data_IF_207252291288
#
_entry.id   IF_207252291288
#
_cell.length_a   1.000
_cell.length_b   1.000
_cell.length_c   1.000
_cell.angle_alpha   90.00
_cell.angle_beta   90.00
_cell.angle_gamma   90.00
#
_symmetry.space_group_name_H-M   'P 1'
#
loop_
_entity.id
_entity.type
_entity.pdbx_description
1 polymer ?
#
# COMPACT_ATOMS: atom_id res chain seq x y z
N UNK A 1 14.16 9.61 0.76
CA UNK A 1 13.54 10.14 -0.09
C UNK A 1 11.56 10.51 0.34
N UNK A 2 11.08 11.80 -0.36
CA UNK A 2 10.10 12.46 0.79
C UNK A 2 8.78 11.73 -0.63
N UNK A 3 7.81 11.17 0.60
CA UNK A 3 7.03 10.83 -0.12
C UNK A 3 5.49 11.84 0.64
N UNK A 4 5.12 12.59 0.03
CA UNK A 4 3.47 13.31 0.92
C UNK A 4 2.81 11.73 0.15
N UNK A 5 2.10 11.65 1.80
CA UNK A 5 1.17 10.33 2.03
C UNK A 5 -0.39 10.70 2.77
N UNK A 6 -0.95 9.91 2.59
CA UNK A 6 -2.50 9.96 3.02
C UNK A 6 -2.94 8.67 3.76
N UNK A 7 -3.13 8.65 5.13
CA UNK A 7 -4.46 7.39 6.11
C UNK A 7 -5.58 7.85 6.20
N UNK A 8 -6.22 6.85 5.93
CA UNK A 8 -7.59 6.90 5.68
C UNK A 8 -8.36 5.88 7.33
N UNK A 9 -8.96 6.71 7.87
CA UNK A 9 -9.43 6.30 8.79
C UNK A 9 -10.60 6.57 9.36
N UNK A 10 -11.23 5.69 10.61
CA UNK A 10 -12.25 5.94 11.38
C UNK A 10 -12.37 7.61 12.33
N UNK A 11 -13.37 8.25 12.33
CA UNK A 11 -13.38 9.28 13.13
C UNK A 11 -13.64 9.38 14.52
N UNK A 12 -13.62 7.85 15.21
CA UNK A 12 -13.57 7.45 16.44
C UNK A 12 -12.90 8.23 17.44
N UNK A 13 -13.25 8.54 18.34
CA UNK A 13 -12.12 9.68 19.03
C UNK A 13 -11.85 10.95 19.23
N UNK A 14 -12.69 11.49 17.41
CA UNK A 14 -12.28 12.50 17.69
C UNK A 14 -11.06 12.88 16.42
N UNK A 15 -10.80 14.12 16.24
CA UNK A 15 -9.62 14.58 16.04
C UNK A 15 -8.79 14.80 16.04
N UNK A 16 -8.56 15.16 17.80
CA UNK A 16 -7.48 14.89 18.60
C UNK A 16 -6.76 13.61 19.07
N UNK A 17 -7.84 12.51 18.93
CA UNK A 17 -7.11 11.15 19.25
C UNK A 17 -6.70 10.56 16.87
N UNK A 18 -7.25 10.93 16.50
CA UNK A 18 -7.07 10.59 15.34
C UNK A 18 -5.12 11.14 14.81
N UNK A 19 -5.27 12.66 14.91
CA UNK A 19 -3.96 13.70 14.84
C UNK A 19 -2.85 13.21 15.96
N UNK A 20 -3.00 12.34 17.33
CA UNK A 20 -2.30 11.64 17.83
C UNK A 20 -1.63 10.07 17.67
N UNK A 21 -3.09 9.40 17.17
CA UNK A 21 -2.75 7.93 17.23
C UNK A 21 -2.48 7.50 15.43
N UNK A 22 -3.23 8.62 14.85
CA UNK A 22 -2.28 7.72 13.09
C UNK A 22 -0.98 8.02 13.32
N UNK A 23 -0.77 7.03 12.06
CA UNK A 23 -2.00 5.99 11.31
C UNK A 23 -2.26 4.93 12.53
N UNK A 24 -3.32 4.43 11.59
CA UNK A 24 -3.56 3.07 12.64
C UNK A 24 -3.04 1.96 12.11
N UNK A 25 -3.03 0.38 12.90
CA UNK A 25 -2.44 -0.59 12.49
C UNK A 25 -3.87 -1.08 11.69
N UNK A 26 -3.90 -1.63 10.10
CA UNK A 26 -4.30 -2.45 9.70
C UNK A 26 -4.06 -4.43 10.28
N UNK A 27 -4.96 -4.96 10.82
CA UNK A 27 -4.58 -6.21 10.91
C UNK A 27 -5.66 -6.75 10.41
N UNK A 28 -5.62 -8.45 10.19
CA UNK A 28 -6.66 -9.23 9.43
C UNK A 28 -7.97 -9.38 10.55
N UNK A 29 -9.20 -9.20 9.68
CA UNK A 29 -10.19 -9.26 10.40
C UNK A 29 -11.11 -10.56 9.78
N UNK A 30 -10.87 -11.70 10.03
CA UNK A 30 -11.06 -12.92 9.85
C UNK A 30 -13.13 -12.77 9.89
N UNK A 31 -13.33 -12.25 10.57
CA UNK A 31 -15.19 -12.76 10.57
C UNK A 31 -15.46 -11.48 9.34
N UNK A 32 -14.98 -10.57 9.17
CA UNK A 32 -15.10 -9.71 7.92
C UNK A 32 -14.82 -10.40 6.58
N UNK A 33 -14.12 -11.19 6.37
CA UNK A 33 -13.08 -11.46 5.48
C UNK A 33 -12.25 -10.03 4.88
N UNK A 34 -12.05 -9.02 5.73
CA UNK A 34 -10.94 -8.49 5.18
C UNK A 34 -9.29 -8.51 5.63
N UNK A 35 -9.05 -8.40 4.98
CA UNK A 35 -7.43 -8.52 4.39
C UNK A 35 -6.48 -7.53 4.18
N UNK A 36 -5.74 -6.93 4.91
CA UNK A 36 -5.03 -5.94 3.91
C UNK A 36 -3.94 -6.23 3.03
N UNK A 37 -3.66 -5.07 2.03
CA UNK A 37 -2.92 -5.47 0.69
C UNK A 37 -1.38 -6.43 0.56
N UNK A 38 -0.56 -5.62 1.40
CA UNK A 38 0.53 -6.04 1.91
C UNK A 38 1.23 -6.68 3.05
N UNK A 39 0.27 -7.40 3.85
CA UNK A 39 0.26 -8.10 5.08
C UNK A 39 0.02 -6.95 6.51
N UNK A 40 -0.04 -7.74 7.75
CA UNK A 40 0.00 -6.50 9.08
C UNK A 40 0.71 -5.27 8.96
N UNK A 41 0.12 -4.24 9.27
CA UNK A 41 0.99 -3.31 8.91
C UNK A 41 0.24 -1.62 9.22
N UNK A 42 1.23 -0.64 8.96
CA UNK A 42 0.53 0.65 8.24
C UNK A 42 0.50 1.45 7.11
N UNK A 43 -0.89 1.66 6.87
CA UNK A 43 -0.92 2.10 4.99
C UNK A 43 -1.07 3.19 4.90
N UNK A 44 -0.79 3.89 3.74
CA UNK A 44 -1.01 5.03 3.45
C UNK A 44 -1.39 4.99 1.71
N UNK A 45 -1.87 6.47 1.42
CA UNK A 45 -2.03 6.37 -0.42
C UNK A 45 -1.03 7.18 -0.67
N UNK A 46 -0.44 6.85 -1.79
CA UNK A 46 0.98 7.65 -1.86
C UNK A 46 -0.17 9.01 -3.00
N UNK A 47 0.52 10.16 -2.65
CA UNK A 47 -0.90 11.07 -2.71
C UNK A 47 -1.88 10.80 -3.79
N UNK A 48 -2.47 10.49 -2.87
CA UNK A 48 -3.71 9.59 -4.16
C UNK A 48 -5.02 10.24 -2.97
N UNK A 49 -5.34 11.14 -2.81
CA UNK A 49 -6.48 11.67 -1.91
C UNK A 49 -7.89 11.07 -2.55
N UNK A 50 -8.25 10.60 -3.69
CA UNK A 50 -9.18 10.23 -4.29
C UNK A 50 -9.45 8.92 -4.06
N UNK A 51 -8.27 7.93 -3.76
CA UNK A 51 -8.49 6.43 -3.76
C UNK A 51 -8.68 6.66 -1.86
N UNK A 52 -8.14 7.67 -1.41
CA UNK A 52 -8.19 7.93 0.21
C UNK A 52 -9.61 7.82 0.60
N UNK A 53 -11.02 8.93 -0.69
CA UNK A 53 -12.39 9.33 -0.18
C UNK A 53 -12.80 7.73 -0.77
N UNK A 54 -12.64 6.89 -2.08
CA UNK A 54 -12.73 5.91 -2.48
C UNK A 54 -13.02 5.04 -1.00
N UNK A 55 -11.90 4.64 -0.54
CA UNK A 55 -11.56 3.71 0.07
C UNK A 55 -12.77 3.99 1.82
N UNK A 56 -12.60 4.85 2.31
CA UNK A 56 -13.18 5.43 3.19
C UNK A 56 -14.85 5.72 3.60
N UNK A 57 -15.59 5.74 2.26
CA UNK A 57 -16.36 5.60 1.60
C UNK A 57 -17.10 4.02 1.89
N UNK A 58 -16.35 3.45 0.92
CA UNK A 58 -16.81 1.88 1.27
C UNK A 58 -16.11 1.42 2.41
N UNK A 59 -15.60 1.46 3.51
CA UNK A 59 -15.28 1.05 4.62
C UNK A 59 -15.28 1.81 5.93
N UNK A 60 -15.76 2.73 6.11
CA UNK A 60 -16.49 3.32 6.97
C UNK A 60 -18.03 4.28 6.90
N UNK A 61 -18.90 3.23 5.96
CA UNK A 61 -20.11 3.88 6.36
C UNK A 61 -20.29 5.61 5.38
N UNK A 62 -19.38 6.20 4.89
CA UNK A 62 -19.11 7.91 4.82
C UNK A 62 -18.49 8.50 6.06
N UNK A 63 -18.04 7.60 7.36
CA UNK A 63 -17.79 8.48 8.12
C UNK A 63 -16.82 8.31 8.83
N UNK A 64 -15.37 8.83 8.44
CA UNK A 64 -13.82 8.74 7.85
C UNK A 64 -13.18 9.85 8.10
N UNK A 65 -11.56 10.30 8.06
CA UNK A 65 -11.06 11.32 8.17
C UNK A 65 -9.66 10.63 6.97
N UNK A 66 -9.45 11.42 6.18
CA UNK A 66 -7.91 11.40 5.64
C UNK A 66 -7.19 12.68 6.60
N UNK A 67 -5.58 11.76 6.83
CA UNK A 67 -4.67 12.26 7.27
C UNK A 67 -3.93 12.44 6.26
N UNK A 68 -3.21 14.03 5.69
CA UNK A 68 -1.90 13.94 5.52
C UNK A 68 -0.25 14.66 6.10
N UNK A 69 0.34 13.67 5.14
CA UNK A 69 1.73 14.29 6.17
C UNK A 69 3.13 14.18 4.64
N UNK A 70 4.16 14.90 5.01
CA UNK A 70 4.61 14.11 4.65
C UNK A 70 6.14 13.11 5.46
N UNK A 71 6.81 11.99 4.72
CA UNK A 71 7.14 11.31 5.32
C UNK A 71 8.55 11.34 4.19
N UNK A 72 9.88 10.73 4.98
CA UNK A 72 10.76 10.40 4.66
C UNK A 72 11.02 8.65 4.79
N UNK A 73 11.64 7.73 3.59
CA UNK A 73 11.99 6.70 3.29
C UNK A 73 13.22 6.95 2.67
N UNK A 74 14.11 6.25 4.07
CA UNK A 74 15.50 5.62 3.47
C UNK A 74 15.40 4.38 2.13
N UNK A 75 16.10 5.00 1.31
CA UNK A 75 16.61 4.05 -0.11
C UNK A 75 17.82 3.45 0.11
N UNK A 76 18.74 4.19 0.55
CA UNK A 76 20.38 4.08 0.64
C UNK A 76 20.72 2.71 1.49
N UNK A 77 19.96 2.50 2.43
CA UNK A 77 20.10 1.29 3.51
C UNK A 77 19.54 -0.01 2.44
N UNK A 78 20.35 -0.90 1.98
CA UNK A 78 20.13 -1.99 1.45
C UNK A 78 19.11 -2.57 2.11
N UNK A 79 18.31 -3.56 1.87
CA UNK A 79 16.94 -4.01 2.10
C UNK A 79 15.96 -3.78 3.15
N UNK A 80 15.96 -2.71 3.11
CA UNK A 80 14.83 -1.37 4.07
C UNK A 80 13.80 -1.14 3.40
N UNK A 81 13.74 -1.15 1.85
CA UNK A 81 12.50 -0.78 1.11
C UNK A 81 12.55 -1.08 -0.31
N UNK A 82 11.40 -2.00 -0.19
CA UNK A 82 10.86 -2.72 -1.39
C UNK A 82 9.86 -1.59 -1.89
N UNK A 83 10.51 -1.96 -3.26
CA UNK A 83 9.33 -0.96 -4.57
C UNK A 83 8.71 -1.83 -5.92
N UNK A 84 7.85 -2.47 -5.04
CA UNK A 84 6.86 -3.16 -6.53
C UNK A 84 5.88 -2.37 -7.34
N UNK A 85 6.20 -1.50 -7.24
CA UNK A 85 5.23 -0.17 -8.32
C UNK A 85 6.55 0.44 -9.39
N UNK A 86 7.41 1.23 -8.75
CA UNK A 86 8.57 1.85 -9.85
C UNK A 86 9.97 1.43 -9.80
N UNK A 87 10.07 0.42 -9.42
CA UNK A 87 11.70 -0.29 -9.14
C UNK A 87 11.28 -1.92 -10.09
N UNK A 88 12.13 -1.36 -11.26
CA UNK A 88 12.54 -2.73 -11.90
C UNK A 88 13.20 -3.92 -11.33
N UNK A 89 14.69 -3.51 -10.58
CA UNK A 89 15.03 -4.42 -9.77
C UNK A 89 14.32 -5.00 -8.58
N UNK A 90 13.85 -4.59 -8.55
CA UNK A 90 12.54 -4.92 -6.88
C UNK A 90 12.06 -6.03 -7.56
N UNK A 91 11.45 -5.32 -8.19
CA UNK A 91 10.38 -6.35 -9.04
C UNK A 91 10.92 -7.77 -9.50
N UNK A 92 11.81 -7.87 -10.58
CA UNK A 92 12.62 -8.92 -10.33
C UNK A 92 13.20 -9.80 -9.62
N UNK A 93 13.56 -9.11 -8.66
CA UNK A 93 14.22 -9.93 -7.28
C UNK A 93 12.77 -10.29 -6.53
N UNK A 94 11.87 -9.81 -6.42
CA UNK A 94 11.10 -10.17 -5.72
C UNK A 94 10.30 -11.72 -6.33
N UNK A 95 9.97 -11.38 -7.46
CA UNK A 95 9.70 -12.75 -8.47
C UNK A 95 10.63 -14.25 -8.30
N UNK A 96 11.90 -13.64 -8.25
CA UNK A 96 12.97 -14.39 -8.14
C UNK A 96 12.97 -15.33 -6.65
N UNK A 97 12.90 -14.41 -5.72
CA UNK A 97 12.59 -14.69 -4.24
C UNK A 97 11.42 -15.75 -4.06
N UNK A 98 10.35 -15.67 -4.67
CA UNK A 98 8.94 -16.06 -4.66
C UNK A 98 9.51 -17.45 -5.44
N UNK A 99 10.12 -17.72 -6.60
CA UNK A 99 10.06 -18.71 -7.39
C UNK A 99 10.97 -19.88 -6.25
N UNK A 100 12.19 -18.75 -5.51
CA UNK A 100 12.89 -19.98 -4.75
C UNK A 100 12.15 -20.57 -3.66
N UNK A 101 10.89 -19.89 -3.23
CA UNK A 101 10.06 -20.33 -1.67
C UNK A 101 8.98 -21.49 -2.23
N UNK A 102 8.96 -21.10 -3.98
CA UNK A 102 7.59 -22.47 -4.40
C UNK A 102 6.51 -20.98 -4.22
N UNK A 103 6.21 -19.76 -3.69
CA UNK A 103 5.29 -19.59 -3.81
C UNK A 103 5.06 -18.69 -4.95
N UNK A 104 5.19 -18.80 -5.66
CA UNK A 104 4.44 -18.48 -7.43
C UNK A 104 5.25 -19.77 -8.66
N UNK A 105 3.76 -19.61 -9.33
CA UNK A 105 4.14 -20.53 -10.08
C UNK A 105 3.80 -20.40 -11.98
N UNK A 106 3.81 -21.32 -12.96
CA UNK A 106 3.51 -20.23 -14.39
C UNK A 106 2.06 -19.42 -14.16
N UNK A 107 1.17 -19.66 -13.85
CA UNK A 107 -0.14 -19.13 -13.49
C UNK A 107 -0.28 -18.24 -12.17
N UNK A 108 0.70 -18.00 -11.71
CA UNK A 108 0.40 -16.89 -10.67
C UNK A 108 0.90 -17.48 -9.11
N UNK A 109 0.15 -17.05 -8.28
CA UNK A 109 0.79 -17.59 -6.77
C UNK A 109 -0.16 -19.01 -6.31
N UNK A 110 -1.23 -19.61 -7.55
CA UNK A 110 -2.13 -21.00 -7.16
C UNK A 110 -3.21 -20.20 -6.15
N UNK A 111 -3.85 -19.18 -6.12
CA UNK A 111 -4.79 -18.64 -5.07
C UNK A 111 -4.15 -17.96 -3.64
N UNK A 112 -3.29 -18.12 -3.41
CA UNK A 112 -2.62 -17.51 -2.38
C UNK A 112 -2.72 -15.80 -2.32
N UNK A 113 -2.99 -15.15 -1.53
CA UNK A 113 -3.10 -13.72 -1.69
C UNK A 113 -1.55 -13.39 -1.15
N UNK A 114 -1.07 -12.13 -1.97
CA UNK A 114 0.17 -11.47 -2.10
C UNK A 114 0.24 -10.75 -0.29
N UNK A 115 -0.59 -10.71 0.70
CA UNK A 115 -0.62 -10.03 2.10
C UNK A 115 -0.31 -11.48 2.44
N UNK A 116 -0.81 -12.55 2.47
CA UNK A 116 -0.37 -14.30 3.18
C UNK A 116 1.46 -14.31 2.99
N UNK A 117 1.52 -14.57 1.10
CA UNK A 117 2.76 -13.89 1.13
C UNK A 117 3.62 -13.26 1.59
N UNK A 118 3.44 -11.97 1.85
CA UNK A 118 4.21 -11.00 2.63
C UNK A 118 4.70 -11.15 3.98
N UNK A 119 3.85 -11.57 4.84
CA UNK A 119 3.31 -12.17 6.19
C UNK A 119 4.73 -13.25 6.53
N UNK A 120 3.76 -14.20 5.21
CA UNK A 120 5.20 -15.55 5.53
C UNK A 120 6.62 -14.72 5.65
N UNK A 121 6.81 -14.15 4.90
CA UNK A 121 8.70 -13.64 4.14
C UNK A 121 8.41 -12.94 5.47
N UNK A 122 8.06 -11.94 6.47
CA UNK A 122 8.39 -11.08 7.24
C UNK A 122 8.13 -11.80 8.41
N UNK A 123 7.92 -12.99 8.74
CA UNK A 123 7.83 -13.69 10.09
C UNK A 123 8.43 -15.00 10.01
N UNK A 124 8.64 -15.60 8.51
CA UNK A 124 9.06 -16.81 9.03
C UNK A 124 10.32 -17.17 8.06
N UNK A 125 10.99 -15.94 7.17
CA UNK A 125 12.45 -15.90 6.72
C UNK A 125 13.33 -15.15 7.95
N UNK A 126 14.62 -15.43 7.63
CA UNK A 126 15.35 -14.87 8.48
C UNK A 126 15.44 -12.84 7.95
N UNK A 127 15.60 -12.33 8.71
CA UNK A 127 15.55 -10.82 8.81
C UNK A 127 16.68 -10.44 7.29
N UNK A 128 17.39 -10.83 6.95
CA UNK A 128 18.56 -11.23 6.06
C UNK A 128 18.31 -11.61 4.87
N UNK A 129 17.38 -12.71 5.03
CA UNK A 129 16.72 -12.98 3.52
C UNK A 129 15.51 -11.84 3.13
N UNK A 130 14.53 -11.52 4.20
CA UNK A 130 14.09 -10.49 3.63
C UNK A 130 13.69 -9.63 4.58
N UNK A 131 14.14 -8.80 4.92
CA UNK A 131 14.62 -7.53 5.07
C UNK A 131 13.73 -6.21 4.91
N UNK A 132 13.03 -6.20 4.21
CA UNK A 132 12.24 -5.12 4.04
C UNK A 132 11.29 -4.83 4.85
N UNK A 133 11.10 -3.40 5.72
CA UNK A 133 10.54 -3.17 6.74
C UNK A 133 9.25 -2.16 5.76
N UNK A 134 9.30 -1.39 4.59
CA UNK A 134 8.46 -0.47 3.95
C UNK A 134 8.18 -1.15 2.57
N UNK A 135 7.15 -1.25 1.50
CA UNK A 135 6.95 -1.89 0.70
C UNK A 135 5.65 -0.92 0.27
N UNK A 136 6.82 -0.36 -1.07
CA UNK A 136 5.19 -0.11 -2.41
C UNK A 136 4.71 -0.96 -3.26
N UNK A 137 3.85 -0.81 -3.59
CA UNK A 137 2.92 -1.51 -4.16
C UNK A 137 2.00 -0.29 -5.24
N UNK A 138 1.26 -0.87 -6.38
CA UNK A 138 0.34 -0.76 -6.93
C UNK A 138 -0.79 -1.70 -7.11
N UNK A 139 -1.88 -1.23 -6.35
CA UNK A 139 -3.07 -2.34 -6.84
C UNK A 139 -3.87 -1.73 -8.71
N UNK A 140 -3.82 -2.93 -9.59
CA UNK A 140 -4.05 -2.16 -10.37
C UNK A 140 -5.48 -2.42 -10.93
N UNK A 141 -6.32 -2.51 -9.83
CA UNK A 141 -8.01 -2.63 -10.05
C UNK A 141 -8.32 -1.10 -10.16
N UNK A 142 -8.37 -0.47 -10.95
CA UNK A 142 -8.52 0.54 -11.47
C UNK A 142 -9.92 0.60 -12.32
N UNK A 143 -11.13 0.10 -11.77
CA UNK A 143 -12.77 0.07 -12.12
C UNK A 143 -13.28 1.26 -11.62
N UNK A 144 -12.93 1.89 -10.28
CA UNK A 144 -13.59 3.10 -10.07
C UNK A 144 -13.48 4.69 -11.17
N UNK A 145 -14.33 5.43 -11.21
CA UNK A 145 -14.39 5.98 -11.69
C UNK A 145 -12.63 7.94 -11.47
N UNK A 146 -12.10 7.40 -9.99
CA UNK A 146 -10.97 7.59 -9.45
C UNK A 146 -9.51 7.21 -10.41
N UNK A 147 -9.72 5.98 -11.10
CA UNK A 147 -8.69 5.50 -11.80
C UNK A 147 -8.27 6.31 -13.33
N UNK A 148 -8.04 7.26 -13.56
CA UNK A 148 -7.32 7.26 -15.03
C UNK A 148 -6.91 6.86 -15.62
N UNK A 149 -7.27 6.69 -16.95
CA UNK A 149 -6.83 5.63 -17.69
C UNK A 149 -6.66 6.42 -18.90
N UNK A 150 -5.72 6.30 -19.52
CA UNK A 150 -4.55 7.20 -21.28
C UNK A 150 -4.36 6.16 -21.81
N UNK A 151 -5.51 5.59 -22.76
CA UNK A 151 -5.27 4.90 -24.01
C UNK A 151 -3.82 5.75 -24.87
N UNK A 152 -2.64 4.61 -25.01
CA UNK A 152 -1.50 4.84 -25.64
C UNK A 152 -1.73 4.48 -27.43
N UNK A 153 -2.67 3.43 -27.78
CA UNK A 153 -3.36 3.17 -29.43
C UNK A 153 -4.75 3.01 -28.92
N UNK A 154 -5.80 3.50 -29.78
CA UNK A 154 -6.98 2.55 -29.94
C UNK A 154 -7.50 1.90 -30.77
N UNK A 155 -6.56 1.28 -31.24
CA UNK A 155 -6.71 -0.18 -32.54
C UNK A 155 -7.66 -1.20 -31.61
N UNK A 156 -8.81 -1.43 -32.33
CA UNK A 156 -9.50 -2.64 -32.23
C UNK A 156 -9.00 -3.92 -31.64
N UNK A 157 -7.68 -4.62 -31.99
CA UNK A 157 -7.08 -5.27 -31.79
C UNK A 157 -5.88 -5.39 -30.77
N UNK A 158 -5.62 -4.55 -30.58
CA UNK A 158 -4.79 -4.07 -29.13
C UNK A 158 -4.94 -2.65 -28.73
N UNK A 159 -5.68 -2.64 -27.50
CA UNK A 159 -6.42 -1.85 -26.53
C UNK A 159 -5.01 -1.62 -25.57
N UNK A 160 -4.01 -0.80 -24.99
CA UNK A 160 -3.17 -0.29 -24.39
C UNK A 160 -3.28 1.04 -23.74
N UNK A 161 -2.96 0.67 -22.35
CA UNK A 161 -2.95 1.90 -21.65
C UNK A 161 -1.99 1.97 -20.89
N UNK A 162 -2.20 3.57 -19.93
CA UNK A 162 -1.33 4.00 -19.08
C UNK A 162 -2.64 3.68 -17.77
N UNK A 163 -2.26 3.91 -16.47
CA UNK A 163 -3.39 4.12 -15.53
C UNK A 163 -2.30 6.19 -14.84
N UNK A 164 -2.83 7.17 -15.10
CA UNK A 164 -1.96 8.25 -14.66
C UNK A 164 -2.47 8.66 -13.18
N UNK A 165 -3.64 7.73 -12.44
CA UNK A 165 -3.83 7.94 -11.20
C UNK A 165 -4.11 6.81 -10.72
N UNK A 166 -2.88 5.50 -10.49
CA UNK A 166 -3.05 4.25 -9.95
C UNK A 166 -3.26 4.29 -8.79
N UNK A 167 -3.45 3.18 -7.79
CA UNK A 167 -3.96 3.05 -5.77
C UNK A 167 -2.42 2.59 -5.55
N UNK A 168 -1.95 3.62 -5.84
CA UNK A 168 -0.44 3.15 -5.34
C UNK A 168 -0.27 3.57 -3.57
N UNK A 169 0.20 2.64 -2.87
CA UNK A 169 0.10 2.18 -1.64
C UNK A 169 1.47 1.69 -1.09
N UNK A 170 1.38 2.64 -0.09
CA UNK A 170 2.90 2.61 0.69
C UNK A 170 2.72 1.36 2.12
N UNK A 171 3.25 0.38 2.59
CA UNK A 171 3.42 0.04 3.80
C UNK A 171 4.45 -0.33 4.90
N UNK A 172 4.49 0.14 6.03
CA UNK A 172 4.79 0.08 7.01
C UNK A 172 4.80 -1.52 7.62
N UNK A 173 5.79 -2.10 8.27
CA UNK A 173 5.65 -3.43 9.14
C UNK A 173 5.86 -2.80 10.64
N UNK A 174 6.05 -1.48 10.93
CA UNK A 174 6.24 -0.73 12.22
C UNK A 174 6.05 0.25 12.20
N UNK A 175 5.18 0.93 13.48
CA UNK A 175 5.06 2.45 13.41
C UNK A 175 6.20 3.37 13.73
N UNK A 176 7.00 2.78 14.56
CA UNK A 176 8.20 3.38 14.48
C UNK A 176 9.27 3.18 13.28
N UNK A 177 8.96 2.65 12.09
CA UNK A 177 9.57 2.93 11.27
C UNK A 177 9.27 4.35 10.47
N UNK A 178 7.93 4.70 10.71
CA UNK A 178 7.91 6.16 10.09
C UNK A 178 8.23 7.25 10.45
N UNK A 179 9.20 7.68 9.30
CA UNK A 179 9.50 8.90 9.74
C UNK A 179 9.15 10.13 9.13
N UNK A 180 8.37 11.39 9.81
CA UNK A 180 7.74 12.16 9.70
C UNK A 180 8.44 13.45 9.15
N UNK A 181 8.33 14.00 8.12
CA UNK A 181 9.00 15.22 8.40
C UNK A 181 8.12 16.28 8.33
N UNK A 182 6.58 16.22 7.88
CA UNK A 182 5.49 16.86 8.05
C UNK A 182 4.49 16.17 9.31
N UNK A 183 4.08 17.00 10.48
CA UNK A 183 3.42 16.33 11.14
C UNK A 183 2.11 16.06 10.26
N UNK A 184 0.73 15.18 10.63
CA UNK A 184 0.02 14.70 10.17
C UNK A 184 -0.88 15.94 10.36
N UNK A 185 -1.85 16.12 9.66
CA UNK A 185 -3.48 16.93 9.47
C UNK A 185 -4.25 16.30 8.97
N UNK A 186 -5.95 16.63 9.17
CA UNK A 186 -6.48 16.31 8.72
C UNK A 186 -6.94 16.99 7.36
N UNK A 187 -6.58 16.45 5.95
CA UNK A 187 -6.77 17.19 4.55
C UNK A 187 -8.67 16.93 4.70
N UNK A 188 -9.32 15.83 4.71
CA UNK A 188 -10.51 15.35 4.28
C UNK A 188 -11.08 15.31 5.59
N UNK A 189 -12.68 15.33 5.97
CA UNK A 189 -13.56 15.16 6.73
C UNK A 189 -14.74 14.42 6.34
N UNK A 190 -15.07 13.31 5.93
CA UNK A 190 -16.74 12.64 5.12
C UNK A 190 -17.79 13.38 5.67
#
# INVERSE_FOLDING_TARGET
MVFTVQHTCSKDGGTKHVLTNAPFFSEYNHKEDKKPFLGAGFYFWEYNLDYAKVWGNMHYNNNFYVCEADIDIDHTLDGFYLDLAGNRKHLVGFVELLREFNLIHKEGTKGIDLCYIIDYLRHKLPEDVFPFKVLRAVDYKNEEKAGIKIVFTDKKDVKSYTILNPRMLISFKRKEDIVYLKKPFITFAS
#
